data_IF_705280942416
#
_entry.id   IF_705280942416
#
_cell.length_a   1.000
_cell.length_b   1.000
_cell.length_c   1.000
_cell.angle_alpha   90.00
_cell.angle_beta   90.00
_cell.angle_gamma   90.00
#
_symmetry.space_group_name_H-M   'P 1'
#
loop_
_entity.id
_entity.type
_entity.pdbx_description
1 polymer ?
#
# COMPACT_ATOMS: atom_id res chain seq x y z
N UNK A 1 -16.50 -0.62 -5.25
CA UNK A 1 -16.51 -1.88 -6.31
C UNK A 1 -15.15 -2.07 -6.32
N UNK A 2 -15.56 -3.28 -5.92
CA UNK A 2 -13.97 -4.09 -5.80
C UNK A 2 -13.62 -4.72 -7.55
N UNK A 3 -12.93 -4.64 -8.17
CA UNK A 3 -13.05 -5.14 -9.40
C UNK A 3 -11.56 -6.45 -9.16
N UNK A 4 -12.20 -7.39 -9.19
CA UNK A 4 -11.06 -9.11 -9.19
C UNK A 4 -10.38 -9.05 -10.72
N UNK A 5 -8.94 -8.29 -10.76
CA UNK A 5 -8.25 -8.82 -11.93
C UNK A 5 -7.78 -9.74 -12.07
N UNK A 6 -8.33 -10.35 -12.56
CA UNK A 6 -8.16 -11.96 -13.12
C UNK A 6 -7.15 -11.64 -14.05
N UNK A 7 -6.09 -13.12 -14.05
CA UNK A 7 -4.66 -13.75 -14.72
C UNK A 7 -5.23 -13.58 -16.32
N UNK A 8 -6.34 -13.63 -16.86
CA UNK A 8 -6.87 -14.38 -18.41
C UNK A 8 -6.85 -13.42 -19.24
N UNK A 9 -7.43 -12.23 -19.34
CA UNK A 9 -8.01 -11.83 -20.44
C UNK A 9 -7.75 -10.31 -19.54
N UNK A 10 -7.29 -8.92 -20.55
CA UNK A 10 -7.59 -7.25 -20.72
C UNK A 10 -6.45 -7.14 -19.28
N UNK A 11 -5.22 -6.97 -19.81
CA UNK A 11 -4.32 -5.71 -19.47
C UNK A 11 -5.49 -4.49 -19.47
N UNK A 12 -5.93 -4.15 -18.39
CA UNK A 12 -6.17 -2.56 -18.01
C UNK A 12 -5.48 -2.48 -17.40
N UNK A 13 -4.16 -1.90 -17.68
CA UNK A 13 -2.63 -1.52 -17.11
C UNK A 13 -3.36 -0.88 -15.51
N UNK A 14 -2.95 -1.74 -14.82
CA UNK A 14 -2.88 -0.78 -13.07
C UNK A 14 -2.84 0.43 -12.83
N UNK A 15 -1.76 0.85 -13.10
CA UNK A 15 -2.32 2.38 -13.58
C UNK A 15 -2.70 2.81 -14.00
N UNK A 16 -3.34 2.32 -15.72
CA UNK A 16 -4.40 2.96 -16.08
C UNK A 16 -6.05 3.12 -15.44
N UNK A 17 -6.08 1.47 -14.63
CA UNK A 17 -7.30 1.67 -13.78
C UNK A 17 -7.13 2.50 -12.88
N UNK A 18 -6.18 2.72 -12.37
CA UNK A 18 -5.65 3.84 -10.67
C UNK A 18 -5.83 5.26 -11.25
N UNK A 19 -5.64 5.54 -12.91
CA UNK A 19 -5.79 7.10 -13.13
C UNK A 19 -7.18 7.38 -13.92
N UNK A 20 -7.98 5.92 -14.31
CA UNK A 20 -9.37 6.08 -14.90
C UNK A 20 -10.01 6.23 -13.16
N UNK A 21 -10.08 5.47 -12.17
CA UNK A 21 -10.36 5.96 -11.04
C UNK A 21 -10.03 7.26 -10.26
N UNK A 22 -9.11 7.68 -10.43
CA UNK A 22 -8.49 9.12 -10.29
C UNK A 22 -9.04 10.51 -10.79
N UNK A 23 -9.36 9.84 -12.05
CA UNK A 23 -10.16 10.94 -12.91
C UNK A 23 -11.85 10.92 -12.78
N UNK A 24 -12.80 10.02 -12.27
CA UNK A 24 -13.55 10.02 -11.73
C UNK A 24 -14.51 11.73 -11.77
N UNK A 25 -15.59 11.86 -12.25
CA UNK A 25 -16.20 13.06 -11.79
C UNK A 25 -16.72 13.25 -10.46
N UNK A 26 -17.18 12.10 -10.05
CA UNK A 26 -16.80 12.08 -8.40
C UNK A 26 -16.08 12.25 -7.46
N UNK A 27 -14.83 11.83 -8.36
CA UNK A 27 -13.32 12.33 -7.68
C UNK A 27 -12.92 13.52 -7.74
N UNK A 28 -13.33 14.56 -8.24
CA UNK A 28 -13.01 15.78 -8.80
C UNK A 28 -13.78 16.76 -7.70
N UNK A 29 -15.01 16.35 -7.33
CA UNK A 29 -15.43 17.18 -6.33
C UNK A 29 -15.34 16.86 -4.71
N UNK A 30 -14.77 15.93 -4.75
CA UNK A 30 -14.30 15.47 -3.46
C UNK A 30 -12.21 15.65 -3.41
N UNK A 31 -11.56 15.98 -4.45
CA UNK A 31 -10.30 16.51 -4.56
C UNK A 31 -10.46 17.96 -3.45
N UNK A 32 -11.30 18.66 -4.28
CA UNK A 32 -11.32 20.22 -3.57
C UNK A 32 -11.48 20.53 -1.90
N UNK A 33 -12.08 19.48 -1.42
CA UNK A 33 -12.37 19.68 -0.06
C UNK A 33 -11.38 18.92 0.33
N UNK A 34 -10.77 18.23 -0.06
CA UNK A 34 -9.16 17.36 0.65
C UNK A 34 -7.74 18.00 1.16
N UNK A 35 -7.62 19.45 0.16
CA UNK A 35 -6.55 19.72 0.61
C UNK A 35 -6.39 20.84 1.88
N UNK A 36 -7.90 21.31 2.18
CA UNK A 36 -8.19 22.32 3.32
C UNK A 36 -8.35 21.72 4.61
N UNK A 37 -8.06 20.50 4.60
CA UNK A 37 -8.18 19.74 6.21
C UNK A 37 -7.30 18.92 6.45
N UNK A 38 -5.95 18.79 5.63
CA UNK A 38 -4.92 18.13 5.43
C UNK A 38 -5.06 16.73 5.66
N UNK A 39 -6.38 15.99 4.91
CA UNK A 39 -6.73 14.29 3.95
C UNK A 39 -5.44 14.21 2.84
N UNK A 40 -5.08 13.44 2.66
CA UNK A 40 -4.39 13.02 1.28
C UNK A 40 -4.79 11.65 0.89
N UNK A 41 -5.18 11.70 -0.15
CA UNK A 41 -5.58 10.39 -0.96
C UNK A 41 -4.09 9.79 -1.37
N UNK A 42 -3.94 7.99 -0.91
CA UNK A 42 -3.49 7.20 -0.91
C UNK A 42 -3.67 5.97 -1.83
N UNK A 43 -3.30 5.56 -2.93
CA UNK A 43 -3.61 4.54 -3.88
C UNK A 43 -3.58 2.92 -2.66
N UNK A 44 -4.28 2.45 -2.89
CA UNK A 44 -4.42 1.08 -2.17
C UNK A 44 -4.79 -0.02 -3.28
N UNK A 45 -3.73 -1.26 -2.49
CA UNK A 45 -4.41 -2.51 -3.51
C UNK A 45 -4.23 -3.39 -1.96
N UNK A 46 -5.12 -4.45 -2.29
CA UNK A 46 -4.86 -5.77 -1.70
C UNK A 46 -4.14 -6.69 -1.75
N UNK A 47 -3.60 -7.31 -1.17
CA UNK A 47 -2.91 -8.04 -1.77
C UNK A 47 -3.11 -9.56 -0.92
N UNK A 48 -3.55 -10.74 -1.64
CA UNK A 48 -3.68 -11.95 -1.23
C UNK A 48 -2.53 -12.98 -1.83
N UNK A 49 -2.44 -14.44 -1.46
CA UNK A 49 -1.54 -15.11 -1.68
C UNK A 49 -1.52 -15.27 -3.13
N UNK A 50 -3.03 -15.58 -3.83
CA UNK A 50 -3.00 -16.00 -5.26
C UNK A 50 -2.97 -14.70 -6.07
N UNK A 51 -4.01 -13.40 -5.56
CA UNK A 51 -3.95 -12.15 -6.65
C UNK A 51 -4.10 -10.93 -5.75
N UNK A 52 -3.28 -10.07 -6.71
CA UNK A 52 -3.53 -8.42 -6.50
C UNK A 52 -5.54 -7.99 -7.12
N UNK A 53 -5.71 -7.05 -5.31
CA UNK A 53 -6.95 -6.44 -5.86
C UNK A 53 -7.15 -5.20 -6.04
N UNK A 54 -6.74 -4.08 -6.96
CA UNK A 54 -6.83 -2.93 -7.09
C UNK A 54 -8.23 -2.29 -6.58
N UNK A 55 -8.31 -1.46 -5.62
CA UNK A 55 -9.56 -0.82 -4.91
C UNK A 55 -9.54 0.63 -4.87
N UNK A 56 -10.48 1.48 -4.89
CA UNK A 56 -10.72 3.20 -5.08
C UNK A 56 -9.61 3.26 -3.85
N UNK A 57 -8.60 4.36 -4.63
CA UNK A 57 -7.83 5.10 -3.31
C UNK A 57 -8.27 5.26 -1.84
N UNK A 58 -7.86 5.67 -0.67
CA UNK A 58 -8.31 5.58 0.54
C UNK A 58 -8.02 7.32 0.99
N UNK A 59 -9.20 8.34 1.36
CA UNK A 59 -8.63 9.49 1.94
C UNK A 59 -8.63 8.84 3.16
N UNK A 60 -6.92 9.40 3.88
CA UNK A 60 -6.30 8.95 4.94
C UNK A 60 -6.05 10.81 5.27
N UNK A 61 -5.79 11.31 6.47
CA UNK A 61 -5.31 12.30 7.35
C UNK A 61 -3.92 12.06 7.11
N UNK A 62 -3.17 12.82 6.30
CA UNK A 62 -1.81 12.74 6.26
C UNK A 62 -1.31 13.17 7.12
N UNK A 63 0.04 12.35 7.46
CA UNK A 63 0.77 12.22 8.41
C UNK A 63 2.14 13.20 8.37
N UNK A 64 3.17 13.32 8.91
CA UNK A 64 4.35 14.20 8.51
C UNK A 64 5.32 14.05 7.55
N UNK A 65 5.22 12.63 7.50
CA UNK A 65 5.84 11.55 6.31
C UNK A 65 5.15 12.06 4.97
N UNK A 66 3.49 11.53 4.62
CA UNK A 66 3.00 11.59 3.82
C UNK A 66 2.52 13.31 3.10
N UNK A 67 2.79 14.15 4.28
CA UNK A 67 2.41 15.58 3.58
C UNK A 67 3.98 16.37 3.10
N UNK A 68 5.38 15.54 3.37
CA UNK A 68 6.14 16.26 3.05
C UNK A 68 6.80 15.43 1.88
N UNK A 69 6.35 13.97 1.31
CA UNK A 69 6.68 13.43 0.00
C UNK A 69 5.76 13.46 -1.06
N UNK A 70 4.34 13.63 -0.93
CA UNK A 70 3.48 13.59 -1.62
C UNK A 70 2.94 11.96 -1.18
N UNK A 71 2.03 11.53 -2.10
CA UNK A 71 1.23 10.16 -2.11
C UNK A 71 1.35 9.45 -3.98
N UNK A 72 2.08 10.65 -4.46
CA UNK A 72 2.29 10.24 -5.97
C UNK A 72 3.04 8.20 -6.43
N UNK A 73 4.04 8.64 -5.82
CA UNK A 73 4.80 7.46 -5.50
C UNK A 73 4.61 6.53 -4.47
N UNK A 74 3.37 6.52 -3.43
CA UNK A 74 3.27 5.88 -2.41
C UNK A 74 1.95 4.63 -2.99
N UNK A 75 1.85 3.60 -2.42
CA UNK A 75 1.00 2.73 -2.21
C UNK A 75 0.89 2.20 -0.63
N UNK A 76 -0.46 2.17 -0.64
CA UNK A 76 -0.79 1.41 0.59
C UNK A 76 -0.96 0.12 0.55
N UNK A 77 -0.39 -1.13 1.09
CA UNK A 77 -0.77 -2.38 0.63
C UNK A 77 -1.48 -2.94 2.16
N UNK A 78 -2.51 -3.60 1.67
CA UNK A 78 -3.50 -4.47 2.86
C UNK A 78 -3.21 -6.15 2.57
N UNK A 79 -2.72 -6.73 3.52
CA UNK A 79 -2.40 -8.31 3.14
C UNK A 79 -3.52 -8.83 3.95
N UNK A 80 -4.07 -10.01 3.04
CA UNK A 80 -5.37 -10.46 3.20
C UNK A 80 -5.22 -12.03 2.99
N UNK A 81 -6.22 -12.56 3.50
CA UNK A 81 -6.43 -14.24 2.93
C UNK A 81 -7.20 -13.71 1.59
N UNK A 82 -7.28 -15.01 1.04
CA UNK A 82 -8.04 -15.20 -0.18
C UNK A 82 -9.56 -14.89 0.46
N UNK A 83 -9.97 -15.05 0.73
CA UNK A 83 -11.69 -14.87 1.52
C UNK A 83 -11.93 -14.33 2.14
N UNK A 84 -10.53 -12.79 2.30
CA UNK A 84 -10.87 -11.74 2.25
C UNK A 84 -10.38 -10.96 3.97
N UNK A 85 -10.55 -12.32 4.45
CA UNK A 85 -10.18 -12.08 6.09
C UNK A 85 -8.82 -11.53 6.07
N UNK A 86 -8.11 -11.34 7.70
CA UNK A 86 -6.90 -11.18 8.47
C UNK A 86 -5.88 -12.08 8.28
N UNK A 87 -5.02 -11.80 7.06
CA UNK A 87 -4.14 -12.83 6.99
C UNK A 87 -2.90 -12.94 8.57
N UNK A 88 -3.17 -14.81 9.32
CA UNK A 88 -3.40 -15.00 10.38
C UNK A 88 -1.40 -15.45 10.62
N UNK A 89 -1.19 -15.11 11.21
CA UNK A 89 0.72 -15.20 11.29
C UNK A 89 1.03 -16.32 12.09
N UNK A 90 0.13 -17.36 12.33
CA UNK A 90 0.81 -18.41 13.25
C UNK A 90 1.65 -19.13 12.57
N UNK A 91 1.83 -19.48 11.65
CA UNK A 91 2.80 -20.19 11.28
C UNK A 91 3.64 -19.99 9.79
N UNK A 92 4.80 -19.64 9.98
CA UNK A 92 5.99 -18.93 9.37
C UNK A 92 6.45 -20.21 7.63
N UNK A 93 5.53 -21.32 7.63
CA UNK A 93 5.69 -22.39 6.53
C UNK A 93 4.15 -21.98 5.69
N UNK A 94 3.66 -21.29 6.21
CA UNK A 94 2.16 -21.05 5.32
C UNK A 94 2.59 -20.02 3.99
N UNK A 95 1.83 -20.59 2.97
CA UNK A 95 1.80 -19.70 1.42
C UNK A 95 1.91 -18.18 1.64
N UNK A 96 0.72 -17.64 2.67
CA UNK A 96 0.47 -16.26 3.25
C UNK A 96 1.65 -15.82 3.98
N UNK A 97 2.34 -16.64 4.74
CA UNK A 97 3.98 -16.17 5.42
C UNK A 97 4.69 -15.79 4.20
N UNK A 98 5.31 -16.88 3.06
CA UNK A 98 5.79 -16.36 2.21
C UNK A 98 5.60 -15.38 1.68
N UNK A 99 4.56 -14.87 0.72
CA UNK A 99 3.78 -14.17 -0.02
C UNK A 99 4.17 -12.19 0.40
N UNK A 100 3.66 -12.10 2.10
CA UNK A 100 3.89 -10.88 2.76
C UNK A 100 5.36 -11.16 3.13
N UNK A 101 6.39 -12.20 3.72
CA UNK A 101 7.94 -12.15 3.96
C UNK A 101 8.67 -11.51 2.31
N UNK A 102 7.86 -12.13 1.22
CA UNK A 102 8.43 -11.94 -0.12
C UNK A 102 8.29 -10.13 -0.58
N UNK A 103 7.14 -9.82 -0.07
CA UNK A 103 6.52 -9.10 -0.87
C UNK A 103 7.67 -7.63 0.30
N UNK A 104 7.86 -7.90 1.70
CA UNK A 104 8.55 -7.03 2.43
C UNK A 104 10.27 -6.83 1.56
N UNK A 105 10.58 -7.87 1.56
CA UNK A 105 11.68 -7.99 1.51
C UNK A 105 12.49 -7.75 0.09
N UNK A 106 11.60 -8.24 -1.27
CA UNK A 106 11.83 -7.35 -2.41
C UNK A 106 10.95 -7.01 -3.08
N UNK A 107 10.18 -6.16 -2.53
CA UNK A 107 9.17 -5.54 -2.74
C UNK A 107 7.92 -6.13 -3.74
N UNK A 108 7.58 -5.12 -4.60
CA UNK A 108 6.04 -6.00 -5.45
C UNK A 108 6.19 -5.15 -6.82
N UNK A 109 5.74 -5.48 -7.74
CA UNK A 109 5.24 -5.25 -8.99
C UNK A 109 3.85 -4.91 -8.95
N UNK A 110 3.37 -3.50 -9.50
CA UNK A 110 1.85 -2.90 -9.71
C UNK A 110 2.15 -2.09 -10.97
N UNK A 111 1.47 -2.33 -11.91
CA UNK A 111 1.24 -1.49 -13.21
C UNK A 111 2.77 -1.47 -14.01
N UNK A 112 4.04 -2.09 -13.52
CA UNK A 112 5.22 -2.77 -14.32
C UNK A 112 6.41 -1.85 -13.72
N UNK A 113 5.44 -1.22 -12.41
CA UNK A 113 6.12 -0.59 -11.68
C UNK A 113 6.67 -1.25 -9.97
N UNK A 114 8.39 -1.00 -9.41
CA UNK A 114 8.12 -1.82 -8.56
C UNK A 114 8.18 -1.29 -7.10
N UNK A 115 7.69 -1.36 -6.55
CA UNK A 115 7.06 -1.02 -5.28
C UNK A 115 7.63 -1.45 -4.16
N UNK A 116 8.99 -0.71 -2.89
CA UNK A 116 9.32 -1.23 -1.45
C UNK A 116 8.61 -0.83 -0.64
N UNK A 117 8.91 -2.22 0.24
CA UNK A 117 8.31 -1.78 1.33
C UNK A 117 8.93 -0.21 2.68
N UNK A 118 8.03 0.52 2.98
CA UNK A 118 8.93 1.78 3.73
C UNK A 118 8.50 1.89 5.26
N UNK A 119 7.44 1.30 5.81
CA UNK A 119 6.96 1.06 6.45
C UNK A 119 5.17 0.78 7.19
N UNK A 120 5.01 0.90 8.62
CA UNK A 120 3.74 0.67 8.71
C UNK A 120 3.25 1.36 10.02
N UNK A 121 2.71 1.97 10.49
CA UNK A 121 2.23 2.66 11.72
C UNK A 121 1.50 1.52 12.85
N UNK A 122 1.38 1.73 14.15
CA UNK A 122 0.72 1.04 14.81
C UNK A 122 -0.65 0.80 14.17
N UNK A 123 -1.39 2.00 13.85
CA UNK A 123 -2.40 1.83 13.57
C UNK A 123 -2.83 0.66 11.87
N UNK A 124 -1.95 1.23 11.20
CA UNK A 124 -1.89 0.29 10.17
C UNK A 124 -1.10 -1.46 10.09
N UNK A 125 -0.43 -1.52 11.01
CA UNK A 125 -0.16 -3.00 11.70
C UNK A 125 -1.59 -3.77 12.09
N UNK A 126 -2.66 -3.16 12.97
CA UNK A 126 -3.86 -3.76 13.58
C UNK A 126 -4.74 -4.41 11.89
N UNK A 127 -4.65 -3.47 11.16
CA UNK A 127 -5.02 -4.21 9.84
C UNK A 127 -4.74 -5.04 9.02
N UNK A 128 -3.44 -5.16 8.66
CA UNK A 128 -2.49 -5.88 7.88
C UNK A 128 -1.67 -4.60 7.07
N UNK A 129 -1.94 -3.77 7.23
CA UNK A 129 -1.79 -2.76 6.50
C UNK A 129 0.15 -2.05 6.00
N UNK A 130 0.30 -1.48 5.40
CA UNK A 130 1.59 -0.97 5.36
C UNK A 130 1.96 -0.08 3.97
N UNK A 131 3.05 1.08 4.32
CA UNK A 131 3.14 1.72 2.76
C UNK A 131 3.91 1.05 2.31
N UNK A 132 4.40 1.55 1.13
CA UNK A 132 5.14 1.24 -0.10
C UNK A 132 5.66 2.22 -1.02
N UNK A 133 7.01 2.34 -1.47
CA UNK A 133 7.11 3.48 -2.17
C UNK A 133 7.89 2.74 -3.95
N UNK A 134 7.59 4.00 -4.49
CA UNK A 134 7.56 3.64 -6.18
C UNK A 134 9.31 3.63 -5.84
N UNK A 135 10.33 2.52 -6.20
CA UNK A 135 11.65 2.69 -6.51
C UNK A 135 12.46 1.30 -5.94
N UNK A 136 13.36 1.65 -5.78
CA UNK A 136 14.22 0.58 -5.75
C UNK A 136 14.20 -0.09 -4.05
N UNK A 137 15.05 -0.82 -3.14
CA UNK A 137 15.33 -1.04 -1.94
C UNK A 137 15.92 0.11 -1.29
N UNK A 138 17.09 0.68 -2.43
CA UNK A 138 18.36 1.37 -1.61
C UNK A 138 17.53 3.03 -1.44
N UNK A 139 16.68 3.41 -2.81
CA UNK A 139 15.81 5.03 -2.53
C UNK A 139 15.09 4.49 -1.06
N UNK A 140 14.52 3.13 -0.59
CA UNK A 140 13.73 3.29 0.62
C UNK A 140 14.49 3.54 2.04
N UNK A 141 15.83 2.97 1.66
CA UNK A 141 16.42 3.70 2.89
C UNK A 141 16.86 4.93 3.04
N UNK A 142 17.29 6.17 2.10
CA UNK A 142 17.36 7.30 2.56
C UNK A 142 15.81 7.79 3.04
N UNK A 143 14.71 7.30 2.39
CA UNK A 143 13.24 7.70 2.70
C UNK A 143 13.11 7.24 4.13
N UNK A 144 13.31 6.05 4.59
CA UNK A 144 13.05 5.33 5.56
C UNK A 144 13.99 6.61 6.61
N UNK A 145 15.11 6.70 6.30
CA UNK A 145 16.29 7.96 7.32
C UNK A 145 15.17 9.33 7.84
N UNK A 146 14.63 9.85 6.79
CA UNK A 146 13.51 10.70 7.09
C UNK A 146 12.00 10.77 7.89
N UNK A 147 12.03 9.00 8.19
CA UNK A 147 10.45 8.99 9.35
C UNK A 147 11.00 9.35 10.43
N UNK A 148 12.35 9.12 10.88
CA UNK A 148 12.80 9.25 12.56
C UNK A 148 13.59 7.97 12.80
N UNK A 149 14.29 8.51 13.82
CA UNK A 149 15.32 7.55 14.23
C UNK A 149 14.52 6.55 15.54
N UNK A 150 14.21 5.46 14.74
CA UNK A 150 13.16 4.27 15.27
C UNK A 150 14.22 3.38 16.21
N UNK A 151 14.17 3.81 17.71
CA UNK A 151 14.91 2.80 18.53
C UNK A 151 14.49 1.89 18.58
N UNK A 152 15.00 0.54 18.12
CA UNK A 152 14.76 -1.11 18.02
C UNK A 152 15.29 -1.34 19.66
N UNK A 153 14.23 -0.36 20.73
CA UNK A 153 14.26 -0.97 21.69
C UNK A 153 13.43 -2.74 21.76
N UNK A 154 13.77 -3.53 22.28
CA UNK A 154 12.38 -4.91 22.32
C UNK A 154 11.89 -4.20 23.33
N UNK A 155 10.76 -4.73 22.89
CA UNK A 155 9.29 -4.69 23.92
C UNK A 155 9.80 -5.30 24.91
N UNK A 156 9.58 -5.05 26.33
CA UNK A 156 9.55 -5.34 27.40
C UNK A 156 8.80 -6.74 26.92
N UNK A 157 9.30 -8.05 27.91
CA UNK A 157 8.67 -8.71 28.16
C UNK A 157 7.61 -9.01 29.02
#
# INVERSE_FOLDING_TARGET
MLLEVDKSKDIIEPLNFFMKLYNDPGHRAMSDVTDSEGYMRVRKVIVTPTKKIFVNPELIMGNRFLRKHGTEKMVRILFRDDDGTKLSFFNSRTVAFRCVKNALEHGLYIGGKKYVFIGSSCSQLRDNGCYFVQGEVEDAVDLRSSMGKFKIESVPK
#
